data_IF_695141500387
#
_entry.id   IF_695141500387
#
_cell.length_a   1.000
_cell.length_b   1.000
_cell.length_c   1.000
_cell.angle_alpha   90.00
_cell.angle_beta   90.00
_cell.angle_gamma   90.00
#
_symmetry.space_group_name_H-M   'P 1'
#
loop_
_entity.id
_entity.type
_entity.pdbx_description
1 polymer ?
#
# COMPACT_ATOMS: atom_id res chain seq x y z
N UNK A 1 15.51 -2.56 5.19
CA UNK A 1 14.71 -2.97 3.96
C UNK A 1 12.96 -1.91 4.84
N UNK A 2 12.59 -1.39 3.21
CA UNK A 2 11.71 -1.05 3.20
C UNK A 2 10.69 -1.03 2.66
N UNK A 3 9.24 -0.63 2.44
CA UNK A 3 8.32 -0.80 1.36
C UNK A 3 8.87 0.22 0.31
N UNK A 4 8.55 -0.33 -1.32
CA UNK A 4 8.71 0.48 -2.17
C UNK A 4 7.66 0.31 -3.39
N UNK A 5 7.28 0.85 -4.30
CA UNK A 5 6.48 0.65 -5.53
C UNK A 5 7.27 0.28 -6.12
N UNK A 6 7.24 -0.70 -6.97
CA UNK A 6 7.49 -1.39 -8.43
C UNK A 6 7.21 -0.98 -9.21
N UNK A 7 8.01 -0.45 -10.07
CA UNK A 7 7.41 0.18 -11.36
C UNK A 7 6.59 -1.07 -12.66
N UNK A 8 6.96 -2.28 -12.29
CA UNK A 8 6.36 -3.23 -12.84
C UNK A 8 6.21 -4.46 -11.71
N UNK A 9 4.91 -4.99 -11.93
CA UNK A 9 4.67 -5.53 -11.30
C UNK A 9 4.85 -7.79 -11.71
N UNK A 10 5.32 -8.50 -11.32
CA UNK A 10 5.65 -9.99 -11.66
C UNK A 10 4.13 -10.72 -12.55
N UNK A 11 3.60 -11.26 -12.81
CA UNK A 11 3.19 -12.31 -13.08
C UNK A 11 2.40 -12.48 -11.77
N UNK A 12 3.19 -13.56 -10.73
CA UNK A 12 2.79 -13.96 -9.65
C UNK A 12 2.15 -13.29 -8.83
N UNK A 13 2.76 -12.36 -8.46
CA UNK A 13 2.10 -11.10 -7.88
C UNK A 13 0.99 -10.66 -8.45
N UNK A 14 0.64 -10.15 -9.88
CA UNK A 14 -1.02 -10.07 -10.58
C UNK A 14 -2.03 -11.17 -10.09
N UNK A 15 -0.84 -12.52 -10.07
CA UNK A 15 -2.44 -13.69 -9.97
C UNK A 15 -2.80 -13.41 -8.77
N UNK A 16 -1.86 -13.31 -8.10
CA UNK A 16 -2.31 -12.89 -6.50
C UNK A 16 -3.24 -11.92 -5.91
N UNK A 17 -2.98 -10.76 -7.26
CA UNK A 17 -4.19 -9.33 -6.80
C UNK A 17 -5.41 -10.02 -7.61
N UNK A 18 -5.37 -10.85 -8.20
CA UNK A 18 -7.16 -11.85 -9.05
C UNK A 18 -7.08 -11.41 -9.72
N UNK A 19 -6.32 -11.03 -11.17
CA UNK A 19 -5.80 -10.31 -12.20
C UNK A 19 -6.35 -8.88 -12.40
N UNK A 20 -6.83 -8.14 -11.58
CA UNK A 20 -7.10 -6.68 -11.14
C UNK A 20 -6.21 -6.05 -11.90
N UNK A 21 -6.73 -5.34 -13.43
CA UNK A 21 -6.04 -4.37 -14.17
C UNK A 21 -5.57 -2.92 -13.43
N UNK A 22 -3.84 -2.81 -13.08
CA UNK A 22 -3.73 -1.30 -12.78
C UNK A 22 -3.69 -1.00 -13.30
N UNK A 23 -4.40 0.26 -12.99
CA UNK A 23 -4.16 1.73 -13.77
C UNK A 23 -3.37 2.81 -13.17
N UNK A 24 -1.88 3.30 -14.53
CA UNK A 24 -1.22 4.50 -14.13
C UNK A 24 -2.45 5.51 -13.59
N UNK A 25 -2.65 6.34 -12.77
CA UNK A 25 -3.36 7.68 -12.39
C UNK A 25 -2.89 8.78 -12.46
N UNK A 26 -2.78 9.87 -12.83
CA UNK A 26 -2.52 11.03 -12.61
C UNK A 26 -2.66 11.31 -11.51
N UNK A 27 -2.10 12.22 -10.45
CA UNK A 27 -1.68 12.79 -9.22
C UNK A 27 -2.22 14.46 -9.64
N UNK A 28 -3.25 14.74 -9.65
CA UNK A 28 -3.20 16.35 -9.56
C UNK A 28 -3.48 16.97 -8.03
N UNK A 29 -2.87 17.25 -7.95
CA UNK A 29 -3.29 18.22 -6.30
C UNK A 29 -4.29 19.38 -6.54
N UNK A 30 -5.25 19.53 -5.62
CA UNK A 30 -6.45 20.50 -6.14
C UNK A 30 -6.23 21.33 -4.98
N UNK A 31 -6.66 22.34 -4.42
CA UNK A 31 -6.47 23.57 -3.56
C UNK A 31 -7.24 22.59 -2.40
N UNK A 32 -6.75 22.88 -1.32
CA UNK A 32 -7.34 22.71 -0.07
C UNK A 32 -7.47 20.79 0.07
N UNK A 33 -6.89 20.39 -0.79
CA UNK A 33 -6.82 18.89 -0.65
C UNK A 33 -5.58 18.48 0.30
N UNK A 34 -6.00 18.00 1.46
CA UNK A 34 -5.22 17.54 2.55
C UNK A 34 -4.18 16.08 2.66
N UNK A 35 -3.03 15.88 2.88
CA UNK A 35 -2.43 14.86 2.77
C UNK A 35 -2.89 13.70 3.68
N UNK A 36 -2.72 12.52 2.97
CA UNK A 36 -3.51 11.34 3.87
C UNK A 36 -5.03 11.38 3.90
N UNK A 37 -6.08 12.03 3.73
CA UNK A 37 -7.61 12.34 3.73
C UNK A 37 -8.12 12.10 2.02
N UNK A 38 -7.69 10.76 1.59
CA UNK A 38 -7.94 10.85 0.50
C UNK A 38 -9.54 10.70 -0.09
N UNK A 39 -10.18 10.32 1.00
CA UNK A 39 -11.83 9.80 0.69
C UNK A 39 -12.83 11.82 0.94
N UNK A 40 -12.14 12.06 2.31
CA UNK A 40 -12.70 13.22 2.01
C UNK A 40 -12.35 14.75 0.90
N UNK A 41 -11.19 14.52 0.88
CA UNK A 41 -10.59 14.88 -0.17
C UNK A 41 -11.10 14.73 -1.71
N UNK A 42 -11.60 13.22 -2.33
CA UNK A 42 -12.50 13.47 -3.35
C UNK A 42 -13.96 13.70 -3.06
N UNK A 43 -14.33 13.60 -1.77
CA UNK A 43 -15.69 14.17 -1.26
C UNK A 43 -16.41 15.45 -1.55
N UNK A 44 -15.19 15.96 -1.24
CA UNK A 44 -14.63 17.62 -1.14
C UNK A 44 -15.26 18.40 -2.49
N UNK A 45 -14.12 17.35 -3.30
CA UNK A 45 -14.11 17.51 -5.12
C UNK A 45 -15.45 17.05 -6.23
N UNK A 46 -16.09 16.18 -5.60
CA UNK A 46 -16.93 16.18 -6.11
C UNK A 46 -18.23 16.95 -6.03
N UNK A 47 -18.22 17.23 -4.40
CA UNK A 47 -19.44 18.17 -4.36
C UNK A 47 -19.64 19.40 -5.11
N UNK A 48 -18.46 20.04 -5.79
CA UNK A 48 -18.82 21.07 -6.85
C UNK A 48 -18.44 20.59 -8.40
N UNK A 49 -17.50 19.47 -8.61
CA UNK A 49 -17.11 18.99 -10.13
C UNK A 49 -17.93 17.92 -10.00
N UNK A 50 -18.69 17.62 -10.93
CA UNK A 50 -18.92 16.06 -11.98
C UNK A 50 -17.92 14.95 -11.69
N UNK A 51 -18.17 14.11 -11.52
CA UNK A 51 -17.85 12.48 -10.88
C UNK A 51 -18.64 11.57 -9.99
N UNK A 52 -17.20 10.52 -9.25
CA UNK A 52 -17.84 9.83 -8.90
C UNK A 52 -17.06 8.86 -7.65
N UNK A 53 -17.21 8.73 -6.63
CA UNK A 53 -15.72 7.94 -5.91
C UNK A 53 -15.48 6.89 -6.16
N UNK A 54 -14.54 6.21 -6.84
CA UNK A 54 -13.78 4.79 -7.16
C UNK A 54 -12.84 4.56 -5.85
N UNK A 55 -13.24 3.00 -5.46
CA UNK A 55 -12.17 2.96 -4.10
C UNK A 55 -10.97 2.13 -4.79
N UNK A 56 -10.52 1.64 -4.51
CA UNK A 56 -9.31 0.67 -4.59
C UNK A 56 -7.96 1.05 -3.94
N UNK A 57 -7.22 -0.24 -4.22
CA UNK A 57 -5.42 -0.11 -3.80
C UNK A 57 -4.75 0.02 -4.30
N UNK A 58 -3.81 1.36 -3.24
CA UNK A 58 -2.55 1.46 -3.79
C UNK A 58 -1.80 0.16 -3.11
N UNK A 59 -0.60 0.20 -3.69
CA UNK A 59 0.49 -0.98 -3.31
C UNK A 59 1.50 -0.79 -3.15
N UNK A 60 2.59 -1.77 -2.15
CA UNK A 60 3.90 -1.55 -1.99
C UNK A 60 4.36 -2.49 -1.45
N UNK A 61 5.83 -3.11 -1.83
CA UNK A 61 6.41 -4.89 -1.58
C UNK A 61 7.29 -4.12 -0.71
N UNK A 62 7.52 -5.37 0.09
CA UNK A 62 8.67 -5.16 1.56
C UNK A 62 9.64 -6.58 1.00
N UNK A 63 10.68 -6.78 0.58
CA UNK A 63 11.46 -7.47 0.34
C UNK A 63 11.49 -8.59 -1.04
N UNK A 64 10.04 -8.37 -1.72
CA UNK A 64 9.40 -9.37 -2.70
C UNK A 64 8.04 -10.42 -1.83
N UNK A 65 8.61 -10.27 -0.75
CA UNK A 65 7.84 -10.96 0.01
C UNK A 65 6.41 -11.17 0.57
N UNK A 66 6.60 -9.88 0.79
CA UNK A 66 5.33 -9.17 1.37
C UNK A 66 5.29 -8.23 0.08
N UNK A 67 3.61 -8.22 0.18
CA UNK A 67 2.48 -7.17 -0.45
C UNK A 67 2.05 -6.37 0.29
N UNK A 68 2.13 -4.64 0.27
CA UNK A 68 1.04 -3.70 1.32
C UNK A 68 0.17 -3.42 0.69
N UNK A 69 -1.13 -3.23 1.08
CA UNK A 69 -2.12 -2.82 -0.13
C UNK A 69 -2.81 -1.96 0.73
N UNK A 70 -2.80 -0.46 1.00
CA UNK A 70 -3.76 0.15 1.20
C UNK A 70 -4.72 0.89 0.42
N UNK A 71 -6.40 0.87 1.18
CA UNK A 71 -7.29 1.13 0.64
C UNK A 71 -6.73 3.03 0.27
N UNK A 72 -7.40 3.23 -1.14
CA UNK A 72 -7.53 4.69 -1.64
C UNK A 72 -8.64 5.21 -2.67
N UNK A 73 -9.36 6.04 -2.14
CA UNK A 73 -10.25 6.98 -3.35
C UNK A 73 -9.46 7.75 -4.12
N UNK A 74 -9.99 7.63 -4.94
CA UNK A 74 -9.80 8.45 -5.96
C UNK A 74 -11.23 9.38 -7.05
N UNK A 75 -10.72 10.24 -7.71
CA UNK A 75 -12.29 11.02 -8.60
C UNK A 75 -11.81 10.01 -9.90
N UNK A 76 -13.79 9.10 -10.15
CA UNK A 76 -13.78 8.81 -11.77
C UNK A 76 -14.30 9.78 -12.34
N UNK A 77 -14.73 9.93 -13.64
CA UNK A 77 -14.93 11.38 -14.36
C UNK A 77 -15.59 10.48 -15.40
N UNK A 78 -16.79 11.47 -15.97
CA UNK A 78 -17.73 10.73 -16.72
C UNK A 78 -16.96 10.03 -17.75
N UNK A 79 -16.04 10.55 -18.50
CA UNK A 79 -14.88 9.25 -19.33
C UNK A 79 -14.67 8.42 -19.20
N UNK A 80 -15.03 8.08 -17.55
CA UNK A 80 -14.18 6.71 -16.87
C UNK A 80 -12.74 6.56 -16.76
N UNK A 81 -12.26 8.10 -16.49
CA UNK A 81 -10.77 8.59 -16.43
C UNK A 81 -10.66 8.56 -14.79
N UNK A 82 -9.58 7.89 -14.16
CA UNK A 82 -9.87 8.39 -12.93
C UNK A 82 -8.72 9.47 -12.42
N UNK A 83 -8.80 10.24 -11.55
CA UNK A 83 -7.43 11.22 -10.76
C UNK A 83 -7.30 10.75 -9.21
N UNK A 84 -6.22 11.24 -9.01
CA UNK A 84 -6.06 11.46 -7.66
C UNK A 84 -5.91 12.84 -7.07
N UNK A 85 -6.23 12.76 -6.45
CA UNK A 85 -6.43 14.53 -6.03
C UNK A 85 -6.14 14.38 -4.85
N UNK A 86 -5.41 13.85 -4.03
CA UNK A 86 -4.65 13.87 -2.47
C UNK A 86 -3.22 14.20 -2.73
N UNK A 87 -2.69 15.14 -2.48
CA UNK A 87 -1.16 15.49 -2.21
C UNK A 87 -0.52 14.42 -2.34
N UNK A 88 0.48 14.58 -3.20
CA UNK A 88 1.67 13.52 -2.54
C UNK A 88 3.31 14.85 -3.77
N UNK A 89 3.79 14.91 -2.66
CA UNK A 89 4.79 15.81 -3.38
C UNK A 89 5.98 15.38 -4.42
N UNK A 90 6.36 13.99 -4.67
CA UNK A 90 6.94 13.15 -5.27
C UNK A 90 6.40 12.56 -6.15
N UNK A 91 5.13 12.47 -6.17
CA UNK A 91 4.61 11.68 -7.12
C UNK A 91 3.46 11.89 -8.20
N UNK A 92 3.66 12.13 -9.40
CA UNK A 92 2.90 12.49 -10.91
C UNK A 92 2.07 11.67 -10.81
N UNK A 93 2.28 10.67 -10.80
CA UNK A 93 1.12 9.12 -10.71
C UNK A 93 1.40 8.30 -9.86
N UNK A 94 -0.13 7.07 -9.69
CA UNK A 94 0.53 6.34 -8.76
C UNK A 94 -0.20 4.99 -9.98
N UNK A 95 0.13 4.07 -8.98
CA UNK A 95 -0.31 2.64 -9.66
C UNK A 95 -1.51 2.58 -8.59
N UNK A 96 -2.81 2.13 -9.53
CA UNK A 96 -3.86 2.07 -8.44
C UNK A 96 -4.59 0.84 -8.89
N UNK A 97 -5.08 -0.06 -8.31
CA UNK A 97 -6.07 -1.56 -8.44
C UNK A 97 -7.40 -1.06 -7.85
N UNK A 98 -8.39 -0.54 -9.10
CA UNK A 98 -10.11 -0.58 -8.54
C UNK A 98 -10.72 -1.64 -7.90
N UNK A 99 -11.18 -1.58 -6.68
CA UNK A 99 -11.67 -2.05 -5.83
C UNK A 99 -12.56 -1.75 -5.24
N UNK A 100 -14.40 -1.70 -5.84
CA UNK A 100 -15.63 -1.43 -4.99
C UNK A 100 -15.97 -2.06 -3.63
N UNK A 101 -15.55 -3.27 -3.63
CA UNK A 101 -15.65 -4.07 -2.49
C UNK A 101 -14.97 -3.28 -1.23
N UNK A 102 -14.13 -2.20 -1.12
CA UNK A 102 -13.51 -1.72 -0.21
C UNK A 102 -14.51 -0.55 0.94
N UNK A 103 -15.29 -0.16 -0.34
CA UNK A 103 -16.68 0.69 0.47
C UNK A 103 -17.47 0.03 1.68
N UNK A 104 -17.71 -1.34 1.58
CA UNK A 104 -18.06 -2.47 2.70
C UNK A 104 -17.19 -2.17 3.91
N UNK A 105 -15.68 -1.65 3.88
CA UNK A 105 -15.12 -1.89 4.90
C UNK A 105 -14.38 -0.61 5.58
N UNK A 106 -14.61 0.49 5.30
CA UNK A 106 -14.64 1.58 5.95
C UNK A 106 -15.24 1.97 7.11
N UNK A 107 -15.05 1.99 7.90
CA UNK A 107 -15.23 2.27 9.40
C UNK A 107 -14.62 3.94 9.70
N UNK A 108 -16.38 4.53 9.81
CA UNK A 108 -15.47 6.39 9.93
C UNK A 108 -14.74 6.94 8.90
N UNK A 109 -13.60 7.26 9.67
CA UNK A 109 -12.47 7.59 8.40
C UNK A 109 -11.78 7.03 8.53
N UNK A 110 -11.33 6.08 8.24
CA UNK A 110 -10.38 4.59 8.68
C UNK A 110 -10.67 3.94 7.11
N UNK A 111 -9.48 3.86 6.51
CA UNK A 111 -9.43 3.27 5.01
C UNK A 111 -8.49 2.36 4.96
N UNK A 112 -8.79 0.92 5.14
CA UNK A 112 -8.34 -0.20 5.44
C UNK A 112 -7.08 -0.61 4.90
N UNK A 113 -5.85 -1.00 5.68
CA UNK A 113 -4.59 -1.65 5.23
C UNK A 113 -5.18 -3.48 5.70
N UNK A 114 -4.05 -3.64 4.38
CA UNK A 114 -4.13 -5.06 4.69
C UNK A 114 -2.54 -5.79 4.11
N UNK A 115 -1.82 -6.75 5.08
CA UNK A 115 -0.62 -6.98 4.10
C UNK A 115 -0.40 -8.81 3.85
N UNK A 116 -0.43 -8.73 2.69
CA UNK A 116 -0.20 -10.62 2.26
C UNK A 116 1.00 -10.88 2.18
N UNK A 117 1.42 -11.93 2.75
CA UNK A 117 2.35 -13.01 2.02
C UNK A 117 2.67 -13.35 0.59
N UNK A 118 3.14 -12.58 -0.12
CA UNK A 118 3.95 -13.63 -1.41
C UNK A 118 4.27 -14.46 -1.36
N UNK A 119 4.74 -15.43 -0.33
CA UNK A 119 5.24 -16.62 -0.08
C UNK A 119 4.55 -17.85 0.61
N UNK A 120 4.72 -19.01 0.53
CA UNK A 120 4.43 -19.84 1.87
C UNK A 120 5.40 -20.53 2.54
N UNK A 121 5.52 -19.04 3.61
CA UNK A 121 6.05 -19.19 4.70
C UNK A 121 5.63 -18.75 6.24
N UNK A 122 5.34 -19.37 6.97
CA UNK A 122 4.82 -19.27 8.46
C UNK A 122 4.56 -18.11 9.43
N UNK A 123 6.43 -17.89 8.87
CA UNK A 123 6.88 -16.42 9.67
C UNK A 123 6.41 -15.54 8.92
N UNK A 124 6.46 -15.80 7.77
CA UNK A 124 6.30 -14.30 7.12
C UNK A 124 4.69 -13.88 6.73
N UNK A 125 4.05 -14.90 6.81
CA UNK A 125 3.03 -14.59 7.13
C UNK A 125 2.45 -14.46 8.59
N UNK A 126 2.99 -14.65 9.72
CA UNK A 126 3.05 -14.18 11.01
C UNK A 126 3.57 -13.01 10.99
N UNK A 127 4.45 -12.28 10.40
CA UNK A 127 5.05 -10.66 10.27
C UNK A 127 4.16 -10.07 9.23
N UNK A 128 3.48 -10.44 8.52
CA UNK A 128 2.32 -9.60 7.66
C UNK A 128 1.42 -9.17 9.10
N UNK A 129 1.06 -10.23 9.46
CA UNK A 129 -0.57 -9.90 10.32
C UNK A 129 0.12 -8.92 11.51
N UNK A 130 1.25 -9.13 12.22
CA UNK A 130 1.76 -8.09 13.14
C UNK A 130 1.54 -6.70 12.48
N UNK A 131 2.12 -6.93 10.91
CA UNK A 131 1.95 -5.02 10.54
C UNK A 131 0.82 -4.80 9.98
N UNK A 132 -0.37 -5.54 9.70
CA UNK A 132 -1.73 -4.95 9.67
C UNK A 132 -2.26 -4.09 11.11
N UNK A 133 -1.47 -5.04 12.59
CA UNK A 133 -1.93 -4.88 13.77
C UNK A 133 -1.55 -3.14 13.97
N UNK A 134 -0.20 -3.24 13.50
CA UNK A 134 0.42 -1.79 13.68
C UNK A 134 -0.49 -0.82 13.05
N UNK A 135 -0.57 -0.89 11.69
CA UNK A 135 -1.95 0.00 10.88
C UNK A 135 -2.90 0.30 11.96
N UNK A 136 -3.64 -0.85 12.53
CA UNK A 136 -4.99 -0.42 12.83
C UNK A 136 -4.89 0.48 14.34
N UNK A 137 -3.94 -0.27 15.41
CA UNK A 137 -3.45 0.42 16.64
C UNK A 137 -3.65 1.66 16.33
N UNK A 138 -3.31 2.50 15.19
CA UNK A 138 -2.94 4.12 15.20
C UNK A 138 -4.79 4.72 14.84
N UNK A 139 -5.55 3.78 14.52
CA UNK A 139 -7.26 4.04 14.48
C UNK A 139 -7.84 3.59 15.65
N UNK A 140 -7.24 2.63 16.09
CA UNK A 140 -8.22 2.13 17.26
C UNK A 140 -8.18 2.56 18.29
N UNK A 141 -6.67 2.87 18.89
CA UNK A 141 -6.00 3.34 20.20
C UNK A 141 -5.99 5.08 20.14
N UNK A 142 -6.57 5.47 21.75
CA UNK A 142 -6.48 6.59 22.02
C UNK A 142 -4.73 6.93 22.29
N UNK A 143 -4.23 7.69 21.99
CA UNK A 143 -3.07 8.54 22.00
C UNK A 143 -1.69 7.84 23.06
N UNK A 144 -2.53 8.02 24.46
CA UNK A 144 -1.54 7.49 25.43
C UNK A 144 -1.33 6.34 25.28
N UNK A 145 -2.01 4.92 24.98
CA UNK A 145 -2.19 3.69 24.79
C UNK A 145 -0.99 3.43 23.34
N UNK A 146 -1.40 4.12 22.25
CA UNK A 146 -0.51 3.94 21.20
C UNK A 146 0.45 3.27 20.91
N UNK A 147 1.41 4.23 21.96
CA UNK A 147 2.99 3.88 21.62
C UNK A 147 3.19 2.36 22.21
N UNK A 148 2.64 2.42 23.42
CA UNK A 148 2.74 1.04 24.46
C UNK A 148 2.32 -0.12 23.66
N UNK A 149 1.62 -0.09 23.12
CA UNK A 149 0.81 -1.71 21.71
C UNK A 149 2.10 -1.50 20.81
N UNK A 150 2.32 -0.27 20.16
CA UNK A 150 2.91 -0.60 19.18
C UNK A 150 4.31 -0.41 19.45
N UNK A 151 4.99 -0.68 20.56
CA UNK A 151 6.23 -1.00 20.81
C UNK A 151 6.39 -2.34 21.12
N UNK A 152 5.22 -3.02 21.86
CA UNK A 152 5.10 -4.51 21.40
C UNK A 152 5.00 -5.39 20.61
N UNK A 153 3.70 -4.32 19.67
CA UNK A 153 3.92 -5.11 17.99
C UNK A 153 5.08 -5.16 17.67
N UNK A 154 5.93 -4.34 17.53
CA UNK A 154 7.29 -3.84 16.81
C UNK A 154 8.41 -4.87 17.37
N UNK A 155 8.33 -5.16 18.76
CA UNK A 155 9.13 -6.03 19.04
C UNK A 155 8.96 -7.46 18.91
N UNK A 156 7.54 -7.96 18.96
CA UNK A 156 7.10 -9.28 18.10
C UNK A 156 7.75 -9.19 16.76
N UNK A 157 7.56 -8.62 15.95
CA UNK A 157 7.88 -8.64 14.48
C UNK A 157 9.49 -8.53 14.04
N UNK A 158 10.09 -7.99 15.23
CA UNK A 158 11.25 -8.15 15.19
C UNK A 158 12.20 -9.31 15.15
N UNK A 159 11.40 -10.41 16.07
CA UNK A 159 11.42 -11.84 15.64
C UNK A 159 11.79 -12.03 14.65
N UNK A 160 10.54 -11.87 13.76
CA UNK A 160 10.65 -12.68 12.59
C UNK A 160 11.37 -12.03 11.22
N UNK A 161 11.48 -10.89 11.54
CA UNK A 161 12.78 -9.85 10.89
C UNK A 161 13.99 -10.57 9.99
N UNK A 162 14.61 -11.44 10.69
CA UNK A 162 15.86 -12.45 10.01
C UNK A 162 15.14 -13.21 9.15
N UNK A 163 13.84 -13.81 9.49
CA UNK A 163 13.16 -14.95 8.17
C UNK A 163 12.45 -14.48 7.02
N UNK A 164 12.34 -13.03 7.05
CA UNK A 164 11.89 -12.03 6.21
C UNK A 164 12.55 -11.64 5.58
N UNK A 165 14.25 -11.01 6.19
CA UNK A 165 15.33 -10.54 5.17
C UNK A 165 15.89 -12.15 4.26
N UNK A 166 15.94 -13.23 5.17
CA UNK A 166 16.83 -13.91 4.48
C UNK A 166 15.94 -14.62 3.55
N UNK A 167 14.71 -14.91 3.37
CA UNK A 167 13.69 -15.44 2.59
C UNK A 167 13.76 -14.25 1.06
N UNK A 168 13.51 -13.16 0.99
CA UNK A 168 13.32 -11.75 0.47
C UNK A 168 15.12 -11.81 -0.45
N UNK A 169 16.12 -12.49 -0.24
CA UNK A 169 17.09 -12.43 -0.54
C UNK A 169 17.15 -13.42 -1.41
N UNK A 170 16.77 -14.99 -1.14
CA UNK A 170 16.57 -16.09 -1.94
C UNK A 170 15.84 -15.72 -3.13
N UNK A 171 14.63 -15.58 -2.55
CA UNK A 171 13.74 -15.13 -3.62
C UNK A 171 13.57 -14.28 -4.87
N UNK A 172 14.68 -12.73 -4.40
CA UNK A 172 14.71 -11.58 -5.43
C UNK A 172 15.36 -12.23 -6.60
N UNK A 173 14.99 -12.26 -7.73
CA UNK A 173 15.99 -11.99 -9.37
C UNK A 173 17.15 -10.51 -9.36
N UNK A 174 17.70 -11.62 -10.03
CA UNK A 174 19.24 -10.25 -10.40
C UNK A 174 18.69 -9.32 -11.20
N UNK A 175 17.63 -9.38 -11.89
CA UNK A 175 16.96 -9.01 -13.04
C UNK A 175 15.56 -8.50 -12.39
N UNK A 176 15.32 -7.96 -11.08
CA UNK A 176 14.11 -7.89 -10.44
C UNK A 176 14.79 -6.51 -9.50
N UNK A 177 14.16 -5.36 -9.43
CA UNK A 177 14.30 -4.54 -7.71
C UNK A 177 14.23 -5.00 -6.75
N UNK A 178 15.69 -4.62 -6.20
CA UNK A 178 16.07 -5.40 -5.13
C UNK A 178 15.71 -5.24 -3.52
N UNK A 179 15.50 -6.37 -3.32
CA UNK A 179 14.74 -6.71 -1.67
C UNK A 179 14.88 -5.52 -0.53
N UNK A 180 15.54 -5.00 -0.77
CA UNK A 180 16.53 -3.63 -0.07
C UNK A 180 15.10 -2.47 -0.18
N UNK A 181 14.33 -2.30 -1.40
CA UNK A 181 14.13 -1.38 -1.15
C UNK A 181 14.36 -0.30 -2.13
N UNK A 182 15.74 -0.35 -2.56
CA UNK A 182 16.60 1.02 -3.03
C UNK A 182 15.83 1.52 -4.44
N UNK A 183 15.10 0.81 -5.24
CA UNK A 183 14.70 1.00 -6.49
C UNK A 183 15.17 0.87 -7.77
N UNK A 184 16.72 0.28 -7.60
CA UNK A 184 17.40 -0.28 -8.60
C UNK A 184 17.68 -1.88 -8.50
N UNK A 185 17.77 -2.24 -9.61
CA UNK A 185 17.81 -3.56 -9.55
C UNK A 185 18.67 -4.51 -8.96
N UNK A 186 18.40 -5.86 -8.15
CA UNK A 186 19.11 -6.55 -7.29
C UNK A 186 20.82 -6.60 -8.18
N UNK A 187 20.85 -7.01 -9.41
CA UNK A 187 22.15 -6.85 -9.74
C UNK A 187 23.18 -5.66 -9.44
N UNK A 188 22.52 -4.33 -9.30
CA UNK A 188 23.61 -3.65 -9.27
C UNK A 188 23.73 -2.85 -7.61
N UNK A 189 22.46 -3.36 -6.92
CA UNK A 189 22.12 -2.58 -5.72
C UNK A 189 23.27 -3.29 -4.24
N UNK A 190 23.87 -4.34 -4.16
CA UNK A 190 24.59 -4.71 -3.62
C UNK A 190 26.35 -4.91 -3.52
N UNK A 191 27.08 -4.53 -4.07
CA UNK A 191 28.09 -4.76 -5.08
C UNK A 191 29.17 -4.21 -4.17
#
# INVERSE_FOLDING_TARGET
MKFYIPNSISSDIRKKLGYVKIRKIKVITHPNSIKDECLENVRSYIANHQGEVQFGWKFSLLGNVILRLIAHAVVKKENNDLICISPNEDLKEINFLPDNSIKNMIEGKYLPGKHLSLIKNKNIKEYALLLDKAEKVKFELLPENFQIELDRINSKASFYLPTVYSESIKITKMDEYCYCGSGILRAFCHQ
#
